data_IF_192437803274
#
_entry.id   IF_192437803274
#
_cell.length_a   1.000
_cell.length_b   1.000
_cell.length_c   1.000
_cell.angle_alpha   90.00
_cell.angle_beta   90.00
_cell.angle_gamma   90.00
#
_symmetry.space_group_name_H-M   'P 1'
#
loop_
_entity.id
_entity.type
_entity.pdbx_description
1 polymer ?
#
# COMPACT_ATOMS: atom_id res chain seq x y z
N UNK A 1 -0.32 -14.02 -11.11
CA UNK A 1 0.60 -15.10 -10.07
C UNK A 1 0.42 -16.30 -10.90
N UNK A 2 -0.05 -16.76 -11.92
CA UNK A 2 0.04 -17.97 -12.72
C UNK A 2 1.49 -17.93 -13.74
N UNK A 3 1.84 -16.89 -14.41
CA UNK A 3 2.98 -16.82 -15.32
C UNK A 3 4.07 -16.48 -13.64
N UNK A 4 4.30 -16.02 -12.63
CA UNK A 4 4.83 -16.19 -11.65
C UNK A 4 5.33 -17.69 -11.04
N UNK A 5 4.41 -18.34 -11.15
CA UNK A 5 4.35 -19.78 -10.58
C UNK A 5 5.26 -20.44 -11.52
N UNK A 6 4.83 -20.31 -12.75
CA UNK A 6 5.27 -21.08 -13.64
C UNK A 6 6.87 -21.11 -14.20
N UNK A 7 7.50 -19.18 -13.83
CA UNK A 7 8.80 -19.22 -13.76
C UNK A 7 9.59 -20.23 -12.35
N UNK A 8 8.89 -19.95 -11.11
CA UNK A 8 9.17 -20.57 -9.71
C UNK A 8 9.91 -22.19 -10.21
N UNK A 9 8.55 -22.92 -10.45
CA UNK A 9 8.62 -24.53 -11.03
C UNK A 9 9.67 -24.50 -11.94
N UNK A 10 9.68 -23.46 -12.97
CA UNK A 10 11.17 -24.22 -14.20
C UNK A 10 12.17 -23.29 -13.23
N UNK A 11 12.08 -22.90 -12.35
CA UNK A 11 13.86 -22.16 -11.48
C UNK A 11 14.09 -22.98 -10.55
N UNK A 12 13.18 -23.98 -10.05
CA UNK A 12 13.18 -24.85 -8.47
C UNK A 12 13.46 -24.51 -7.58
N UNK A 13 12.41 -22.81 -7.80
CA UNK A 13 12.31 -22.57 -6.67
C UNK A 13 10.89 -21.89 -5.51
N UNK A 14 10.72 -22.42 -4.85
CA UNK A 14 9.82 -21.68 -3.60
C UNK A 14 9.96 -20.15 -3.73
N UNK A 15 8.62 -19.68 -4.19
CA UNK A 15 8.14 -18.14 -4.15
C UNK A 15 7.51 -17.55 -2.65
N UNK A 16 7.38 -16.48 -1.70
CA UNK A 16 6.51 -16.26 -0.97
C UNK A 16 6.06 -15.21 -1.63
N UNK A 17 4.55 -14.54 -1.53
CA UNK A 17 4.22 -13.18 -2.26
C UNK A 17 3.55 -12.97 -1.43
N UNK A 18 2.94 -11.86 -1.58
CA UNK A 18 1.21 -10.78 -0.83
C UNK A 18 1.13 -10.82 -1.73
N UNK A 19 -0.75 -10.99 -1.79
CA UNK A 19 -1.70 -10.19 -2.41
C UNK A 19 -1.54 -8.93 -2.67
N UNK A 20 -1.54 -7.51 -3.42
CA UNK A 20 -1.92 -6.53 -3.74
C UNK A 20 -3.27 -6.26 -3.82
N UNK A 21 -3.87 -5.73 -2.95
CA UNK A 21 -5.59 -5.86 -2.99
C UNK A 21 -5.62 -4.30 -3.05
N UNK A 22 -7.30 -3.97 -4.12
CA UNK A 22 -7.43 -3.06 -4.12
C UNK A 22 -8.98 -3.15 -3.20
N UNK A 23 -9.54 -2.64 -2.05
CA UNK A 23 -10.08 -2.80 -1.60
C UNK A 23 -11.35 -2.12 -2.16
N UNK A 24 -12.66 -2.30 -1.64
CA UNK A 24 -14.62 -2.11 -2.02
C UNK A 24 -14.43 -0.44 -1.34
N UNK A 25 -14.04 -0.50 -0.20
CA UNK A 25 -13.93 0.51 0.73
C UNK A 25 -12.33 0.88 0.73
N UNK A 26 -12.61 2.39 -0.22
CA UNK A 26 -11.22 3.25 0.06
C UNK A 26 -11.40 4.11 1.16
N UNK A 27 -10.75 4.71 2.14
CA UNK A 27 -10.50 5.95 2.83
C UNK A 27 -10.10 7.14 2.17
N UNK A 28 -11.06 7.96 2.68
CA UNK A 28 -10.00 9.33 1.54
C UNK A 28 -8.76 9.56 1.44
N UNK A 29 -8.03 9.34 0.32
CA UNK A 29 -6.64 10.39 -0.54
C UNK A 29 -7.10 11.01 -1.31
N UNK A 30 -6.25 12.28 -1.00
CA UNK A 30 -6.09 13.06 -1.70
C UNK A 30 -6.06 12.48 -3.38
N UNK A 31 -5.14 11.69 -4.17
CA UNK A 31 -4.93 10.99 -5.16
C UNK A 31 -5.36 9.73 -5.04
N UNK A 32 -6.58 9.15 -5.21
CA UNK A 32 -6.47 7.71 -4.88
C UNK A 32 -5.98 6.93 -5.42
N UNK A 33 -5.62 6.14 -5.00
CA UNK A 33 -5.17 4.47 -6.04
C UNK A 33 -6.53 2.93 -5.53
N UNK A 34 -6.55 3.04 -4.69
CA UNK A 34 -8.01 2.24 -4.33
C UNK A 34 -9.53 3.09 -4.15
N UNK A 35 -10.38 2.18 -4.11
CA UNK A 35 -11.66 2.33 -4.17
C UNK A 35 -12.10 2.58 -5.39
N UNK A 36 -11.59 2.87 -6.88
CA UNK A 36 -11.71 2.79 -7.50
C UNK A 36 -11.37 2.08 -9.06
N UNK A 37 -12.03 1.67 -10.13
CA UNK A 37 -11.40 0.93 -11.18
C UNK A 37 -9.76 1.34 -11.08
N UNK A 38 -8.77 0.22 -11.07
CA UNK A 38 -7.31 0.50 -10.76
C UNK A 38 -6.81 -0.58 -11.55
N UNK A 39 -5.71 -0.57 -12.17
CA UNK A 39 -4.62 -1.83 -13.19
C UNK A 39 -3.97 -2.53 -12.22
N UNK A 40 -4.15 -2.14 -11.20
CA UNK A 40 -3.57 -2.35 -9.96
C UNK A 40 -3.81 -3.44 -9.26
N UNK A 41 -3.32 -4.75 -8.44
CA UNK A 41 -3.75 -5.84 -7.95
C UNK A 41 -4.70 -6.48 -8.10
N UNK A 42 -5.35 -6.93 -7.56
CA UNK A 42 -6.90 -7.62 -7.31
C UNK A 42 -7.94 -7.00 -6.64
N UNK A 43 -9.36 -6.66 -7.82
CA UNK A 43 -10.19 -6.61 -6.70
C UNK A 43 -10.06 -7.49 -5.73
N UNK A 44 -10.92 -6.51 -4.32
CA UNK A 44 -11.01 -7.00 -3.21
C UNK A 44 -12.45 -8.30 -3.45
N UNK A 45 -13.16 -8.01 -4.30
CA UNK A 45 -14.79 -8.59 -4.91
C UNK A 45 -14.11 -9.97 -5.33
N UNK A 46 -13.00 -9.92 -6.43
CA UNK A 46 -12.66 -11.34 -6.95
C UNK A 46 -11.92 -11.77 -5.67
N UNK A 47 -11.16 -11.81 -4.79
CA UNK A 47 -10.93 -12.37 -3.55
C UNK A 47 -11.65 -12.89 -2.98
N UNK A 48 -12.76 -12.27 -2.72
CA UNK A 48 -14.07 -12.76 -1.94
C UNK A 48 -14.74 -13.58 -2.67
N UNK A 49 -14.72 -13.47 -3.71
CA UNK A 49 -15.56 -14.57 -4.36
C UNK A 49 -15.41 -16.16 -4.77
N UNK A 50 -16.42 -16.79 -5.14
CA UNK A 50 -16.12 -18.20 -4.88
C UNK A 50 -15.18 -18.96 -5.46
N UNK A 51 -14.83 -19.85 -5.23
CA UNK A 51 -13.37 -20.17 -5.86
C UNK A 51 -12.07 -19.54 -5.99
N UNK A 52 -12.32 -18.53 -5.24
CA UNK A 52 -10.47 -17.63 -4.88
C UNK A 52 -9.36 -18.76 -4.90
N UNK A 53 -9.86 -19.08 -3.77
CA UNK A 53 -8.80 -19.79 -3.05
C UNK A 53 -8.25 -20.83 -3.74
N UNK A 54 -9.19 -21.85 -4.54
CA UNK A 54 -9.08 -22.62 -5.26
C UNK A 54 -7.78 -21.97 -6.81
N UNK A 55 -7.90 -20.90 -6.86
CA UNK A 55 -7.48 -20.17 -8.04
C UNK A 55 -5.81 -19.81 -8.00
N UNK A 56 -5.75 -19.55 -6.43
CA UNK A 56 -4.56 -18.72 -6.21
C UNK A 56 -4.08 -20.00 -5.66
N UNK A 57 -4.21 -21.24 -5.18
CA UNK A 57 -3.29 -22.91 -5.36
C UNK A 57 -2.43 -22.97 -6.15
N UNK A 58 -1.18 -21.99 -6.22
CA UNK A 58 -0.43 -22.05 -7.09
C UNK A 58 0.66 -23.00 -7.31
N UNK A 59 1.15 -23.78 -8.09
CA UNK A 59 2.53 -24.38 -7.66
C UNK A 59 4.08 -23.83 -7.36
N UNK A 60 4.50 -23.84 -6.34
CA UNK A 60 5.74 -23.38 -6.41
C UNK A 60 5.60 -21.61 -5.40
N UNK A 61 4.27 -21.17 -4.93
CA UNK A 61 3.69 -20.00 -4.70
C UNK A 61 3.21 -20.46 -3.16
N UNK A 62 4.13 -19.54 -2.44
CA UNK A 62 3.30 -19.45 -1.00
C UNK A 62 2.53 -18.38 -0.52
N UNK A 63 1.44 -17.70 -0.30
CA UNK A 63 0.61 -16.66 0.56
C UNK A 63 0.90 -16.33 1.68
N UNK A 64 1.33 -15.24 1.75
CA UNK A 64 1.52 -14.68 3.55
C UNK A 64 1.40 -13.33 3.79
N UNK A 65 0.73 -13.11 3.26
CA UNK A 65 0.59 -11.60 3.43
C UNK A 65 -0.44 -10.78 2.19
N UNK A 66 -0.82 -9.64 2.50
CA UNK A 66 -1.78 -8.88 2.16
C UNK A 66 -1.01 -7.59 2.01
N UNK A 67 -0.89 -6.46 0.67
CA UNK A 67 -0.71 -5.04 0.29
C UNK A 67 -1.66 -4.26 -0.31
N UNK A 68 -1.88 -3.22 0.39
CA UNK A 68 -2.66 -2.10 0.13
C UNK A 68 -2.32 -0.93 -0.17
N UNK A 69 -2.52 -0.29 -1.05
CA UNK A 69 -1.97 0.98 -1.16
C UNK A 69 -2.89 2.33 -1.83
N UNK A 70 -3.54 3.43 -1.15
CA UNK A 70 -4.67 3.33 -0.55
C UNK A 70 -4.13 5.07 -1.95
N UNK A 71 -2.98 5.91 -2.04
CA UNK A 71 -2.93 6.65 -2.84
C UNK A 71 -1.66 7.64 -2.14
N UNK A 72 -1.37 8.60 -2.30
CA UNK A 72 -0.43 9.61 -2.38
C UNK A 72 -0.87 11.22 -1.44
N UNK A 73 0.05 11.41 -1.10
CA UNK A 73 -0.50 13.22 -0.32
C UNK A 73 -1.47 12.60 0.92
N UNK A 74 -1.18 12.04 1.87
CA UNK A 74 -2.36 11.63 2.94
C UNK A 74 -1.24 12.33 4.02
N UNK A 75 -2.09 14.19 4.22
CA UNK A 75 -1.48 14.59 5.26
C UNK A 75 -1.73 14.58 6.77
N UNK A 76 -2.73 13.90 7.37
CA UNK A 76 -3.13 13.82 8.16
C UNK A 76 -3.04 12.76 9.18
N UNK A 77 -2.50 12.46 10.53
CA UNK A 77 -2.53 11.23 11.27
C UNK A 77 -3.55 10.11 11.05
N UNK A 78 -4.96 10.92 11.38
CA UNK A 78 -6.11 10.73 11.19
C UNK A 78 -6.83 9.91 9.68
N UNK A 79 -6.31 10.19 8.73
CA UNK A 79 -6.39 9.78 7.51
C UNK A 79 -5.59 9.02 7.39
N UNK A 80 -3.91 8.45 7.93
CA UNK A 80 -3.12 7.68 7.85
C UNK A 80 -3.74 6.39 8.68
N UNK A 81 -3.68 6.24 9.96
CA UNK A 81 -4.54 5.74 11.01
C UNK A 81 -5.57 4.57 10.15
N UNK A 82 -6.99 5.80 9.77
CA UNK A 82 -8.07 5.55 8.97
C UNK A 82 -7.30 4.11 7.59
N UNK A 83 -6.86 4.47 6.96
CA UNK A 83 -6.03 4.28 5.50
C UNK A 83 -4.90 2.81 6.37
N UNK A 84 -4.69 2.85 7.31
CA UNK A 84 -3.71 1.49 7.99
C UNK A 84 -5.25 0.39 9.20
N UNK A 85 -6.39 0.96 9.48
CA UNK A 85 -7.20 0.10 9.79
C UNK A 85 -7.82 -0.12 8.43
N UNK A 86 -8.43 0.49 7.54
CA UNK A 86 -9.01 -0.12 6.06
C UNK A 86 -7.74 -1.53 5.49
N UNK A 87 -6.70 -0.98 5.87
CA UNK A 87 -5.88 -2.12 5.64
C UNK A 87 -5.76 -3.71 6.04
N UNK A 88 -6.00 -3.42 7.52
CA UNK A 88 -5.80 -4.47 8.62
C UNK A 88 -7.13 -5.10 7.87
N UNK A 89 -8.20 -4.44 8.09
CA UNK A 89 -9.31 -5.24 7.73
C UNK A 89 -9.89 -6.34 6.62
N UNK A 90 -8.98 -5.32 5.32
CA UNK A 90 -8.95 -6.18 3.72
C UNK A 90 -8.41 -7.11 4.23
N UNK A 91 -7.06 -7.21 4.74
CA UNK A 91 -5.95 -8.11 5.38
C UNK A 91 -6.88 -9.67 5.86
N UNK A 92 -7.50 -9.07 6.99
CA UNK A 92 -8.29 -10.06 7.73
C UNK A 92 -9.47 -10.84 6.69
N UNK A 93 -9.97 -10.08 6.33
CA UNK A 93 -11.03 -10.52 5.44
C UNK A 93 -10.25 -11.35 4.15
N UNK A 94 -9.61 -10.89 3.28
CA UNK A 94 -8.69 -11.89 2.09
C UNK A 94 -8.28 -12.94 2.30
N UNK A 95 -7.27 -12.51 3.79
CA UNK A 95 -6.55 -14.16 4.03
C UNK A 95 -7.27 -14.84 4.58
N UNK A 96 -8.76 -14.61 5.22
CA UNK A 96 -10.05 -15.59 6.13
C UNK A 96 -10.85 -16.21 4.22
N UNK A 97 -10.87 -15.58 3.48
CA UNK A 97 -11.54 -16.23 2.12
C UNK A 97 -10.87 -16.26 1.65
N UNK A 98 -9.20 -16.54 1.26
CA UNK A 98 -8.51 -17.22 0.31
C UNK A 98 -7.97 -18.35 1.08
N UNK A 99 -7.84 -18.18 2.61
CA UNK A 99 -7.24 -19.78 3.17
C UNK A 99 -5.89 -19.83 3.61
N UNK A 100 -5.39 -18.50 4.04
CA UNK A 100 -4.35 -18.51 4.19
C UNK A 100 -3.49 -17.85 5.46
N UNK A 101 -1.91 -18.09 6.17
CA UNK A 101 -1.54 -17.19 7.29
C UNK A 101 -1.29 -15.94 6.66
N UNK A 102 -1.84 -14.87 7.49
CA UNK A 102 -1.11 -13.85 7.31
C UNK A 102 -0.24 -13.33 8.06
N UNK A 103 0.96 -13.45 7.62
CA UNK A 103 2.07 -12.87 8.45
C UNK A 103 2.67 -11.33 8.41
N UNK A 104 2.61 -11.11 6.85
CA UNK A 104 2.65 -9.93 6.80
C UNK A 104 1.55 -8.83 6.07
N UNK A 105 1.73 -7.37 6.79
CA UNK A 105 0.30 -6.58 6.02
C UNK A 105 1.29 -5.34 5.52
N UNK A 106 0.93 -4.99 4.15
CA UNK A 106 1.82 -3.90 3.55
C UNK A 106 0.62 -2.98 3.90
N UNK A 107 0.64 -2.15 4.48
CA UNK A 107 -0.22 -0.67 4.59
C UNK A 107 -0.40 0.23 3.44
N UNK A 108 1.08 -0.05 2.68
CA UNK A 108 1.49 0.99 1.59
C UNK A 108 2.66 2.52 1.95
N UNK A 109 2.14 3.37 1.47
CA UNK A 109 2.79 4.69 1.66
C UNK A 109 2.43 5.96 1.29
N UNK A 110 2.33 6.95 0.43
CA UNK A 110 1.76 7.83 0.67
C UNK A 110 1.68 9.24 1.65
N UNK A 111 2.85 8.74 2.45
CA UNK A 111 3.05 10.03 3.08
C UNK A 111 3.19 11.58 2.71
N UNK A 112 2.66 12.21 2.99
CA UNK A 112 2.78 13.80 2.33
C UNK A 112 4.09 14.40 2.63
N UNK A 113 4.27 14.77 1.65
CA UNK A 113 5.80 15.80 1.34
C UNK A 113 5.37 17.02 0.41
N UNK A 114 5.61 18.26 0.40
CA UNK A 114 5.06 18.91 -0.30
C UNK A 114 5.93 18.67 -1.46
N UNK A 115 5.30 19.49 -2.83
CA UNK A 115 6.11 19.71 -4.41
C UNK A 115 7.24 20.87 -4.48
N UNK A 116 8.22 20.76 -5.13
CA UNK A 116 8.88 22.04 -5.52
C UNK A 116 8.60 23.17 -4.64
N UNK A 117 8.20 23.23 -3.16
CA UNK A 117 7.97 24.04 -2.24
C UNK A 117 8.48 24.08 -0.94
N UNK A 118 8.98 25.29 -0.80
CA UNK A 118 9.91 25.62 0.90
C UNK A 118 8.97 25.31 1.84
N UNK A 119 7.66 24.51 1.68
CA UNK A 119 6.72 24.28 2.80
C UNK A 119 7.58 22.98 3.63
N UNK A 120 7.63 23.18 5.25
CA UNK A 120 8.03 21.27 5.19
C UNK A 120 7.14 20.28 4.85
N UNK A 121 7.77 19.13 5.47
CA UNK A 121 6.80 17.83 5.24
C UNK A 121 5.44 17.95 6.59
N UNK A 122 4.68 17.10 6.20
CA UNK A 122 3.21 17.17 7.42
C UNK A 122 4.04 16.83 8.70
N UNK A 123 2.91 17.46 9.55
CA UNK A 123 3.35 17.36 11.13
C UNK A 123 2.66 16.22 11.19
N UNK A 124 3.34 14.93 11.43
CA UNK A 124 2.92 13.75 11.76
C UNK A 124 3.35 13.03 13.48
N UNK A 125 3.06 14.38 14.39
CA UNK A 125 2.90 14.04 15.85
C UNK A 125 1.77 13.53 16.15
N UNK A 126 2.13 12.14 17.22
CA UNK A 126 1.03 11.76 17.67
C UNK A 126 0.80 10.36 16.38
N UNK A 127 1.20 9.99 15.84
CA UNK A 127 1.27 9.22 14.47
C UNK A 127 1.63 8.33 14.86
N UNK A 128 2.13 7.49 15.77
CA UNK A 128 2.70 6.29 16.28
C UNK A 128 1.83 6.06 17.51
N UNK A 129 1.40 6.68 18.32
CA UNK A 129 0.61 6.34 18.85
C UNK A 129 -1.22 5.80 18.46
N UNK A 130 -1.11 6.66 17.38
CA UNK A 130 -2.68 6.54 16.36
C UNK A 130 -2.99 5.01 15.84
N UNK A 131 -1.15 5.11 15.45
CA UNK A 131 -1.19 3.62 14.63
C UNK A 131 -0.71 2.26 15.95
N UNK A 132 -0.37 2.34 16.46
CA UNK A 132 -0.11 1.46 17.51
C UNK A 132 -1.48 1.01 17.98
N UNK A 133 -2.51 1.91 18.69
CA UNK A 133 -4.26 1.75 18.72
C UNK A 133 -4.69 1.27 17.74
N UNK A 134 -4.63 1.48 16.22
CA UNK A 134 -5.21 1.05 15.32
C UNK A 134 -4.62 -0.76 15.51
N UNK A 135 -3.68 -0.73 15.22
CA UNK A 135 -2.51 -2.26 15.40
C UNK A 135 -3.03 -2.93 16.15
N UNK A 136 -2.85 -2.88 17.61
CA UNK A 136 -3.67 -3.48 18.89
C UNK A 136 -5.02 -3.91 18.79
N UNK A 137 -5.76 -3.08 17.82
CA UNK A 137 -7.19 -3.25 17.52
C UNK A 137 -7.13 -4.30 16.60
N UNK A 138 -6.64 -4.83 16.01
CA UNK A 138 -6.66 -5.91 14.67
C UNK A 138 -6.67 -7.30 15.24
N UNK A 139 -7.18 -8.37 15.21
CA UNK A 139 -7.03 -9.61 15.04
C UNK A 139 -5.99 -10.16 14.84
N UNK A 140 -4.97 -9.36 13.29
CA UNK A 140 -3.74 -9.58 12.95
C UNK A 140 -2.36 -9.39 14.24
N UNK A 141 -2.80 -8.59 15.64
CA UNK A 141 -1.89 -8.13 16.50
C UNK A 141 -1.12 -9.26 16.82
N UNK A 142 0.16 -9.48 16.89
CA UNK A 142 1.10 -10.66 17.68
C UNK A 142 1.00 -11.45 16.95
N UNK A 143 0.37 -11.30 15.47
CA UNK A 143 0.42 -12.90 15.05
C UNK A 143 1.34 -12.25 13.39
N UNK A 144 1.46 -11.08 12.96
CA UNK A 144 1.80 -10.60 11.88
C UNK A 144 2.59 -9.14 11.96
N UNK A 145 2.81 -9.28 11.24
CA UNK A 145 3.78 -7.94 10.91
C UNK A 145 3.07 -6.73 9.93
N UNK A 146 2.88 -5.64 10.41
CA UNK A 146 2.46 -4.16 9.65
C UNK A 146 3.72 -3.35 9.83
N UNK A 147 3.51 -3.53 7.78
CA UNK A 147 4.79 -2.34 6.88
C UNK A 147 4.36 -1.30 6.69
N UNK A 148 5.38 -0.50 6.29
CA UNK A 148 5.00 0.81 5.46
C UNK A 148 5.76 1.28 5.07
N UNK A 149 5.38 1.75 3.47
CA UNK A 149 6.58 2.13 2.00
C UNK A 149 6.75 4.18 2.34
N UNK A 150 7.22 4.42 3.38
CA UNK A 150 7.27 5.41 3.46
C UNK A 150 8.60 6.38 2.21
N UNK A 151 8.55 6.02 1.27
CA UNK A 151 9.53 6.93 0.39
C UNK A 151 9.94 7.94 0.44
N UNK A 152 9.18 9.10 -0.23
CA UNK A 152 9.10 10.33 -0.67
C UNK A 152 9.29 11.26 1.03
N UNK A 153 8.40 11.11 1.54
CA UNK A 153 8.53 11.53 3.24
C UNK A 153 9.65 11.31 4.04
N UNK A 154 10.44 10.38 3.52
CA UNK A 154 12.24 10.07 4.37
C UNK A 154 12.79 10.82 3.68
N UNK A 155 12.81 10.54 2.31
CA UNK A 155 13.87 10.56 1.74
C UNK A 155 13.81 12.71 0.75
N UNK A 156 12.87 12.73 0.83
CA UNK A 156 12.68 14.02 0.17
C UNK A 156 13.66 15.32 0.20
N UNK A 157 13.96 15.11 2.08
CA UNK A 157 14.99 16.16 2.57
C UNK A 157 16.29 16.03 2.23
N UNK A 158 16.47 14.70 1.79
CA UNK A 158 18.11 14.20 2.11
C UNK A 158 19.13 14.35 0.82
N UNK A 159 18.26 15.50 -0.25
CA UNK A 159 19.17 15.15 -1.43
C UNK A 159 18.74 16.73 -2.07
N UNK A 160 20.05 17.44 -3.46
CA UNK A 160 19.48 18.73 -4.00
C UNK A 160 19.72 18.12 -5.37
N UNK A 161 18.61 18.82 -6.10
CA UNK A 161 18.53 18.48 -7.56
C UNK A 161 19.37 19.72 -8.31
N UNK A 162 20.88 19.81 -8.84
CA UNK A 162 21.22 20.82 -9.77
C UNK A 162 20.35 20.74 -11.22
N UNK A 163 20.10 21.92 -11.48
CA UNK A 163 19.89 21.21 -12.94
C UNK A 163 19.82 22.97 -13.55
N UNK A 164 20.03 23.02 -15.12
CA UNK A 164 20.22 24.32 -16.02
C UNK A 164 18.57 24.75 -16.01
N UNK A 165 18.08 26.06 -16.42
CA UNK A 165 17.21 26.78 -17.40
C UNK A 165 18.16 26.90 -18.44
N UNK A 166 17.33 26.17 -19.44
CA UNK A 166 17.38 25.68 -20.87
C UNK A 166 17.06 26.75 -21.64
N UNK A 167 15.68 27.20 -21.32
CA UNK A 167 14.87 28.04 -21.89
C UNK A 167 14.27 28.38 -21.05
N UNK A 168 13.05 30.00 -21.16
CA UNK A 168 12.22 30.44 -20.32
C UNK A 168 10.96 30.88 -21.53
N UNK A 169 9.81 30.12 -21.49
CA UNK A 169 8.95 30.95 -21.88
C UNK A 169 7.61 31.64 -21.13
N UNK A 170 7.53 32.93 -21.61
CA UNK A 170 6.15 33.79 -21.15
C UNK A 170 5.03 33.47 -21.59
N UNK A 171 3.98 33.00 -20.45
CA UNK A 171 2.60 32.95 -20.95
C UNK A 171 1.82 33.48 -20.23
N UNK A 172 1.10 34.77 -20.61
CA UNK A 172 0.48 35.58 -20.02
C UNK A 172 1.43 36.15 -18.61
N UNK A 173 0.56 36.22 -17.60
CA UNK A 173 1.32 36.66 -16.19
C UNK A 173 2.34 35.50 -16.13
N UNK A 174 2.55 34.59 -16.38
CA UNK A 174 3.35 33.46 -15.97
C UNK A 174 4.28 32.99 -16.29
N UNK A 175 5.64 32.63 -15.76
CA UNK A 175 6.90 32.71 -16.33
C UNK A 175 7.06 31.33 -16.34
#
# INVERSE_FOLDING_TARGET
>A
AARLSQMAVKAGVQITVMLRVNPQQAPDARLAMSGVESQFGFDESLLLAEGAAERLKLPNLTLNGVHVYFGTQVASVEALAKNTQCALDTAVRVSNAVGFECAVINAGGGFAWPYASEATGSDLAGLRGALEAVWRSSPLFGKAQLCFESGRYLCAGSGTLLTTVLDVKKAGSKT
#
